data_IF_680786797768
#
_entry.id   IF_680786797768
#
_cell.length_a   1.000
_cell.length_b   1.000
_cell.length_c   1.000
_cell.angle_alpha   90.00
_cell.angle_beta   90.00
_cell.angle_gamma   90.00
#
_symmetry.space_group_name_H-M   'P 1'
#
loop_
_entity.id
_entity.type
_entity.pdbx_description
1 polymer ?
#
# COMPACT_ATOMS: atom_id res chain seq x y z
N UNK A 1 -4.39 -2.70 40.93
CA UNK A 1 -4.46 -3.89 39.91
C UNK A 1 -4.93 -3.00 38.54
N UNK A 2 -5.92 -2.38 38.63
CA UNK A 2 -6.09 -1.90 37.67
C UNK A 2 -5.93 -0.60 36.66
N UNK A 3 -4.45 -0.18 36.95
CA UNK A 3 -3.93 0.86 36.56
C UNK A 3 -2.71 0.19 35.60
N UNK A 4 -1.80 -0.56 36.41
CA UNK A 4 -0.93 -1.81 35.97
C UNK A 4 -1.42 -2.44 34.62
N UNK A 5 -2.43 -3.14 35.23
CA UNK A 5 -3.23 -4.17 34.07
C UNK A 5 -3.58 -3.32 32.74
N UNK A 6 -3.63 -2.06 32.73
CA UNK A 6 -4.16 -0.91 32.01
C UNK A 6 -3.15 -0.65 31.24
N UNK A 7 -1.75 -0.40 31.49
CA UNK A 7 -0.34 -0.39 31.16
C UNK A 7 0.22 -1.43 30.47
N UNK A 8 0.17 -2.58 30.66
CA UNK A 8 0.32 -3.76 30.40
C UNK A 8 -0.55 -4.59 29.04
N UNK A 9 -1.75 -4.26 28.90
CA UNK A 9 -2.67 -3.98 27.98
C UNK A 9 -2.29 -3.18 27.11
N UNK A 10 -1.89 -1.89 27.14
CA UNK A 10 -1.75 -0.86 26.35
C UNK A 10 -0.35 -1.17 25.70
N UNK A 11 0.64 -1.48 26.34
CA UNK A 11 2.15 -2.13 25.95
C UNK A 11 1.83 -3.24 24.82
N UNK A 12 0.95 -4.11 25.85
CA UNK A 12 1.09 -5.34 24.93
C UNK A 12 0.98 -5.22 23.44
N UNK A 13 -0.78 -4.31 23.02
CA UNK A 13 -1.54 -4.44 22.36
C UNK A 13 -0.66 -2.96 21.02
N UNK A 14 -0.15 -2.44 21.27
CA UNK A 14 0.80 -1.34 20.52
C UNK A 14 2.11 -2.04 20.14
N UNK A 15 2.60 -3.13 20.87
CA UNK A 15 3.62 -3.83 20.38
C UNK A 15 3.14 -4.81 19.49
N UNK A 16 2.14 -5.70 19.40
CA UNK A 16 1.15 -6.31 18.81
C UNK A 16 1.19 -5.56 17.48
N UNK A 17 0.52 -4.35 17.51
CA UNK A 17 0.44 -3.08 16.43
C UNK A 17 1.42 -3.41 15.65
N UNK A 18 2.26 -3.15 16.29
CA UNK A 18 4.22 -2.95 15.21
C UNK A 18 4.62 -4.18 14.72
N UNK A 19 4.75 -5.02 15.72
CA UNK A 19 4.80 -6.61 15.17
C UNK A 19 4.21 -6.84 13.80
N UNK A 20 2.81 -6.57 13.78
CA UNK A 20 2.57 -6.99 12.45
C UNK A 20 2.58 -5.63 11.16
N UNK A 21 3.13 -4.66 11.34
CA UNK A 21 3.45 -4.00 10.40
C UNK A 21 4.78 -4.51 9.81
N UNK A 22 5.60 -5.15 10.39
CA UNK A 22 7.12 -5.29 9.88
C UNK A 22 6.58 -6.54 8.63
N UNK A 23 7.74 -6.23 7.71
CA UNK A 23 7.70 -6.99 6.41
C UNK A 23 7.89 -8.69 6.57
N UNK A 24 8.34 -8.76 8.22
CA UNK A 24 8.45 -10.18 8.45
C UNK A 24 7.44 -11.15 8.30
N UNK A 25 6.24 -9.99 9.34
CA UNK A 25 5.20 -10.68 9.30
C UNK A 25 4.08 -10.68 8.05
N UNK A 26 4.53 -9.38 7.71
CA UNK A 26 3.88 -9.35 5.67
C UNK A 26 3.86 -10.59 4.69
N UNK A 27 5.29 -10.88 4.56
CA UNK A 27 5.99 -11.75 4.05
C UNK A 27 5.60 -13.26 4.31
N UNK A 28 5.37 -13.67 5.51
CA UNK A 28 4.71 -14.93 6.11
C UNK A 28 3.30 -14.96 4.82
N UNK A 29 2.53 -14.06 4.64
CA UNK A 29 1.35 -14.63 3.94
C UNK A 29 1.29 -14.57 2.86
N UNK A 30 2.22 -13.12 2.43
CA UNK A 30 2.80 -12.36 1.13
C UNK A 30 3.62 -12.39 0.23
N UNK A 31 4.04 -13.71 0.23
CA UNK A 31 5.59 -14.01 0.21
C UNK A 31 5.48 -14.20 -1.14
N UNK A 32 4.73 -14.06 -2.56
CA UNK A 32 4.63 -13.96 -3.84
C UNK A 32 5.35 -12.83 -4.26
N UNK A 33 4.82 -11.44 -3.35
CA UNK A 33 4.82 -10.38 -3.63
C UNK A 33 6.18 -9.59 -3.02
N UNK A 34 6.73 -10.44 -2.72
CA UNK A 34 7.92 -9.66 -1.64
C UNK A 34 9.27 -9.56 -2.57
N UNK A 35 9.87 -9.97 -4.16
CA UNK A 35 10.39 -10.25 -4.62
C UNK A 35 10.24 -9.23 -6.03
N UNK A 36 8.93 -8.76 -5.97
CA UNK A 36 8.72 -7.66 -6.85
C UNK A 36 9.55 -6.21 -6.46
N UNK A 37 8.69 -6.16 -4.72
CA UNK A 37 9.29 -4.81 -4.42
C UNK A 37 10.56 -4.50 -4.55
N UNK A 38 11.65 -5.54 -4.32
CA UNK A 38 12.93 -5.42 -4.76
C UNK A 38 13.73 -4.99 -5.66
N UNK A 39 12.66 -4.94 -6.93
CA UNK A 39 13.64 -4.17 -7.82
C UNK A 39 13.03 -2.53 -7.88
N UNK A 40 12.58 -2.20 -6.74
CA UNK A 40 11.70 -0.97 -7.34
C UNK A 40 12.88 0.55 -6.06
N UNK A 41 11.94 1.94 -6.90
CA UNK A 41 12.67 2.37 -6.02
C UNK A 41 12.19 2.61 -4.46
N UNK A 42 11.62 2.36 -3.87
CA UNK A 42 10.85 2.56 -2.57
C UNK A 42 11.38 1.16 -2.03
N UNK A 43 12.37 0.04 -2.32
CA UNK A 43 13.32 -0.49 -1.04
C UNK A 43 14.25 -0.42 -1.28
N UNK A 44 14.83 0.57 -2.86
CA UNK A 44 16.58 0.86 -2.97
C UNK A 44 16.55 2.01 -4.13
N UNK A 45 17.46 3.18 -2.99
CA UNK A 45 17.06 4.27 -3.93
C UNK A 45 18.38 5.16 -3.45
N UNK A 46 18.74 6.27 -4.15
CA UNK A 46 19.74 7.14 -3.55
C UNK A 46 19.82 8.12 -2.24
N UNK A 47 18.47 8.05 -1.77
CA UNK A 47 18.79 8.83 -0.72
C UNK A 47 18.69 8.03 0.49
N UNK A 48 18.10 6.96 0.48
CA UNK A 48 18.36 5.82 1.67
C UNK A 48 17.01 5.55 2.46
N UNK A 49 16.29 6.15 1.74
CA UNK A 49 14.70 6.58 3.09
C UNK A 49 13.76 5.07 2.20
N UNK A 50 13.33 4.19 3.07
CA UNK A 50 12.73 2.86 2.80
C UNK A 50 11.60 2.62 2.87
N UNK A 51 10.54 2.22 1.71
CA UNK A 51 9.27 1.99 2.50
C UNK A 51 9.00 0.68 2.60
N UNK A 52 8.44 0.20 3.53
CA UNK A 52 7.94 -1.43 3.97
C UNK A 52 6.23 -1.41 3.39
N UNK A 53 5.73 -2.71 3.18
CA UNK A 53 5.04 -2.92 3.51
C UNK A 53 3.69 -2.00 3.84
N UNK A 54 4.15 -1.96 5.04
CA UNK A 54 3.20 -1.26 5.82
C UNK A 54 3.11 0.00 5.57
N UNK A 55 3.87 0.49 5.08
CA UNK A 55 4.00 2.38 4.45
C UNK A 55 3.29 2.89 3.74
N UNK A 56 2.94 1.09 2.98
CA UNK A 56 1.74 1.86 1.83
C UNK A 56 0.67 1.01 1.71
N UNK A 57 0.46 -0.01 2.49
CA UNK A 57 -1.22 -1.00 2.76
C UNK A 57 -1.80 -0.65 4.60
N UNK A 58 -0.68 -0.01 5.24
CA UNK A 58 -1.35 0.59 6.54
C UNK A 58 -1.37 1.88 7.00
N UNK A 59 -2.70 2.54 6.81
CA UNK A 59 -2.78 4.16 6.85
C UNK A 59 -1.95 4.36 8.66
N UNK A 60 -0.90 5.48 8.26
CA UNK A 60 -0.57 6.49 9.56
C UNK A 60 -1.47 6.88 10.85
N UNK A 61 -2.34 7.24 9.99
CA UNK A 61 -3.62 7.86 10.96
C UNK A 61 -4.29 6.86 12.36
N UNK A 62 -4.50 6.92 13.01
CA UNK A 62 -4.62 6.00 14.38
C UNK A 62 -6.03 4.83 13.86
N UNK A 63 -7.19 5.57 13.62
CA UNK A 63 -8.44 5.69 13.19
C UNK A 63 -8.86 4.55 11.62
N UNK A 64 -7.66 5.37 10.61
CA UNK A 64 -7.70 4.21 9.74
C UNK A 64 -6.79 3.02 9.58
N UNK A 65 -5.92 3.19 10.41
CA UNK A 65 -5.11 1.50 10.58
C UNK A 65 -5.74 1.33 12.02
N UNK A 66 -6.86 0.97 12.28
CA UNK A 66 -7.40 -0.06 12.83
C UNK A 66 -8.65 -0.46 12.21
N UNK A 67 -9.06 0.57 11.05
CA UNK A 67 -10.24 0.26 10.81
C UNK A 67 -9.83 -0.89 9.21
N UNK A 68 -8.13 -0.43 8.48
CA UNK A 68 -7.33 -1.55 7.69
C UNK A 68 -7.44 -2.70 8.47
N UNK A 69 -6.74 -2.78 9.38
CA UNK A 69 -6.54 -4.03 9.97
C UNK A 69 -7.87 -4.59 10.31
N UNK A 70 -8.45 -4.50 10.96
CA UNK A 70 -9.95 -4.74 11.22
C UNK A 70 -10.17 -5.62 9.63
N UNK A 71 -10.26 -4.52 8.54
CA UNK A 71 -10.76 -5.38 7.44
C UNK A 71 -9.73 -6.35 6.48
N UNK A 72 -8.20 -6.14 6.65
CA UNK A 72 -6.94 -7.02 6.93
C UNK A 72 -7.45 -8.76 7.60
N UNK A 73 -7.93 -8.63 8.91
CA UNK A 73 -8.52 -10.18 9.15
C UNK A 73 -9.22 -10.52 8.31
N UNK A 74 -9.92 -10.60 7.17
CA UNK A 74 -10.53 -10.85 6.11
C UNK A 74 -9.50 -12.12 5.18
N UNK A 75 -8.63 -11.20 5.34
CA UNK A 75 -6.93 -11.60 4.44
C UNK A 75 -6.39 -13.05 5.02
N UNK A 76 -6.47 -12.85 6.66
CA UNK A 76 -5.97 -14.26 7.36
C UNK A 76 -6.95 -15.26 7.13
N UNK A 77 -8.20 -14.98 6.79
CA UNK A 77 -9.20 -15.95 6.47
C UNK A 77 -8.39 -16.60 5.08
N UNK A 78 -8.45 -15.59 4.33
CA UNK A 78 -8.56 -16.12 2.85
C UNK A 78 -7.10 -17.07 2.85
N UNK A 79 -6.12 -16.78 3.28
CA UNK A 79 -4.69 -17.28 3.63
C UNK A 79 -5.35 -18.80 4.26
N UNK A 80 -5.84 -18.69 4.96
CA UNK A 80 -5.79 -19.80 5.42
C UNK A 80 -6.81 -21.47 4.50
N UNK A 81 -7.43 -20.49 4.30
CA UNK A 81 -8.30 -21.21 3.11
C UNK A 81 -6.81 -21.44 1.68
N UNK A 82 -6.23 -21.17 1.73
CA UNK A 82 -5.60 -21.32 0.70
C UNK A 82 -5.95 -20.81 -0.73
N UNK A 83 -6.42 -19.23 -0.92
CA UNK A 83 -7.10 -18.85 -1.78
C UNK A 83 -6.08 -18.50 -2.45
N UNK A 84 -4.34 -18.12 -2.61
CA UNK A 84 -3.33 -17.78 -3.16
C UNK A 84 -2.35 -18.31 -2.75
N UNK A 85 -2.22 -19.46 -2.56
CA UNK A 85 -1.15 -19.99 -1.86
C UNK A 85 -0.17 -20.52 -2.66
N UNK A 86 -0.78 -20.62 -4.09
CA UNK A 86 0.35 -21.07 -5.14
C UNK A 86 0.24 -19.75 -6.07
N UNK A 87 1.61 -20.10 -6.63
CA UNK A 87 1.88 -18.96 -7.87
C UNK A 87 0.47 -19.09 -9.35
N UNK A 88 0.21 -20.12 -9.47
CA UNK A 88 -1.01 -20.21 -10.07
C UNK A 88 -2.25 -19.81 -9.45
N UNK A 89 -2.60 -19.85 -8.53
CA UNK A 89 -3.52 -19.11 -7.91
C UNK A 89 -3.42 -17.55 -7.64
N UNK A 90 -2.19 -17.12 -6.94
CA UNK A 90 -2.12 -15.65 -7.14
C UNK A 90 -2.16 -15.31 -8.52
N UNK A 91 -1.59 -15.58 -9.47
CA UNK A 91 -1.37 -14.90 -10.83
C UNK A 91 -2.79 -14.94 -11.50
N UNK A 92 -3.82 -15.90 -11.06
CA UNK A 92 -5.36 -16.07 -11.78
C UNK A 92 -6.12 -14.87 -10.84
N UNK A 93 -5.33 -14.53 -9.75
CA UNK A 93 -6.39 -13.28 -8.78
C UNK A 93 -5.30 -12.44 -8.62
N UNK A 94 -4.55 -12.14 -9.71
CA UNK A 94 -3.37 -10.69 -9.47
C UNK A 94 -3.97 -9.37 -9.82
N UNK A 95 -4.98 -9.34 -10.54
CA UNK A 95 -5.39 -8.32 -11.02
C UNK A 95 -6.63 -7.76 -10.03
N UNK A 96 -8.01 -8.35 -9.91
CA UNK A 96 -8.76 -8.64 -8.82
C UNK A 96 -7.91 -7.96 -7.86
N UNK A 97 -6.86 -8.35 -6.73
CA UNK A 97 -6.66 -7.90 -6.00
C UNK A 97 -5.71 -6.69 -5.88
N UNK A 98 -5.04 -6.46 -6.77
CA UNK A 98 -4.65 -4.89 -7.62
C UNK A 98 -5.71 -3.98 -7.28
N UNK A 99 -6.57 -4.51 -8.17
CA UNK A 99 -7.82 -3.61 -8.36
C UNK A 99 -8.35 -2.98 -6.99
N UNK A 100 -8.87 -4.13 -6.06
CA UNK A 100 -9.45 -3.90 -4.90
C UNK A 100 -8.36 -2.72 -4.54
N UNK A 101 -6.84 -3.09 -3.97
CA UNK A 101 -5.93 -2.40 -3.88
C UNK A 101 -5.76 -0.58 -4.31
N UNK A 102 -5.86 -0.47 -5.64
CA UNK A 102 -5.79 0.66 -5.92
C UNK A 102 -7.39 1.45 -5.77
N UNK A 103 -8.39 0.83 -6.13
CA UNK A 103 -9.42 1.32 -5.80
C UNK A 103 -9.82 2.13 -4.02
N UNK A 104 -9.15 0.92 -3.37
CA UNK A 104 -8.56 1.37 -2.32
C UNK A 104 -8.05 2.74 -1.89
N UNK A 105 -6.78 2.60 -2.15
CA UNK A 105 -6.35 3.68 -2.18
C UNK A 105 -6.30 5.43 -3.37
N UNK A 106 -7.66 4.93 -3.69
CA UNK A 106 -8.08 5.97 -5.25
C UNK A 106 -9.14 6.78 -4.35
N UNK A 107 -10.02 6.05 -3.13
CA UNK A 107 -11.40 6.18 -2.60
C UNK A 107 -10.68 7.26 -1.18
N UNK A 108 -9.59 6.82 -0.83
CA UNK A 108 -8.92 7.44 0.30
C UNK A 108 -7.92 8.66 -0.31
N UNK A 109 -8.14 9.10 -1.80
CA UNK A 109 -6.81 10.13 -2.17
C UNK A 109 -5.64 9.91 -2.12
N UNK A 110 -5.47 8.30 -1.81
CA UNK A 110 -3.60 8.25 -2.35
C UNK A 110 -3.01 8.55 -1.08
N UNK A 111 -4.02 8.43 0.28
CA UNK A 111 -3.07 9.15 1.34
C UNK A 111 -2.24 8.41 1.63
N UNK A 112 -1.73 7.00 1.83
CA UNK A 112 -0.51 6.13 2.19
C UNK A 112 0.52 6.85 1.37
N UNK A 113 0.67 7.71 0.18
CA UNK A 113 1.31 7.74 -0.88
C UNK A 113 1.62 9.10 -0.19
N UNK A 114 0.40 10.23 0.05
CA UNK A 114 0.81 11.06 0.76
C UNK A 114 1.64 11.19 1.99
N UNK A 115 2.02 10.31 3.15
CA UNK A 115 2.77 10.20 4.09
C UNK A 115 3.80 10.67 3.86
N UNK A 116 4.45 10.41 2.24
CA UNK A 116 6.32 10.81 2.02
C UNK A 116 5.83 12.09 1.21
N UNK A 117 4.58 11.96 0.04
CA UNK A 117 4.76 12.45 -1.43
C UNK A 117 3.38 13.62 -1.20
N UNK A 118 4.19 14.52 -0.42
CA UNK A 118 3.14 15.49 0.08
C UNK A 118 3.40 16.63 -0.96
N UNK A 119 2.19 16.78 -1.44
CA UNK A 119 1.59 17.51 -3.21
C UNK A 119 2.22 18.56 -3.38
N UNK A 120 2.68 19.65 -2.16
CA UNK A 120 3.06 20.70 -1.86
C UNK A 120 4.87 20.96 -1.91
N UNK A 121 4.90 19.69 -1.77
CA UNK A 121 6.66 19.55 -2.00
C UNK A 121 6.99 18.97 -3.19
N UNK A 122 6.05 18.53 -3.96
CA UNK A 122 6.66 18.18 -5.59
C UNK A 122 7.41 19.38 -6.20
N UNK A 123 8.22 19.21 -6.40
CA UNK A 123 8.87 20.37 -7.52
C UNK A 123 8.44 19.55 -8.93
N UNK A 124 8.08 20.40 -9.78
CA UNK A 124 7.39 20.52 -10.89
C UNK A 124 8.44 20.59 -11.93
N UNK A 125 9.44 21.49 -11.63
CA UNK A 125 10.45 22.03 -12.49
C UNK A 125 11.35 20.59 -12.86
N UNK A 126 11.63 19.91 -11.66
CA UNK A 126 12.65 18.40 -11.85
C UNK A 126 11.89 17.26 -12.59
N UNK A 127 10.31 18.01 -13.56
CA UNK A 127 9.92 16.93 -13.61
C UNK A 127 9.72 16.72 -15.56
N UNK A 128 9.27 15.75 -16.10
CA UNK A 128 9.07 15.80 -17.75
C UNK A 128 7.98 16.40 -17.72
N UNK A 129 7.71 17.46 -19.01
CA UNK A 129 6.92 18.20 -19.09
C UNK A 129 5.28 17.45 -19.10
N UNK A 130 5.31 16.11 -19.52
CA UNK A 130 4.09 15.35 -19.31
C UNK A 130 3.68 15.79 -17.92
N UNK A 131 4.28 15.18 -16.91
CA UNK A 131 3.81 14.35 -15.55
C UNK A 131 3.68 15.77 -14.84
N UNK A 132 4.54 16.95 -15.12
CA UNK A 132 4.58 18.59 -14.40
C UNK A 132 3.19 19.09 -15.02
N UNK A 133 2.58 18.61 -16.15
CA UNK A 133 1.20 19.44 -16.40
C UNK A 133 0.00 18.61 -15.96
N UNK A 134 0.45 17.02 -15.60
CA UNK A 134 -0.67 16.09 -15.07
C UNK A 134 -0.39 16.11 -13.74
N UNK A 135 0.40 16.63 -13.16
CA UNK A 135 0.17 17.21 -11.66
C UNK A 135 0.12 18.77 -11.47
N UNK A 136 0.21 19.68 -12.06
CA UNK A 136 -0.20 20.79 -11.67
C UNK A 136 -1.97 20.59 -12.37
N UNK A 137 -2.39 19.81 -13.34
CA UNK A 137 -3.71 20.69 -13.37
C UNK A 137 -4.40 19.31 -12.75
N UNK A 138 -4.84 17.66 -13.25
CA UNK A 138 -5.88 16.84 -12.86
C UNK A 138 -5.10 16.51 -11.01
N UNK A 139 -3.56 16.14 -10.66
CA UNK A 139 -3.54 16.07 -9.36
C UNK A 139 -3.78 17.26 -8.53
N UNK A 140 -3.70 18.23 -8.68
CA UNK A 140 -4.18 19.90 -8.37
C UNK A 140 -5.46 20.42 -8.55
N UNK A 141 -6.31 20.08 -8.91
CA UNK A 141 -7.92 20.08 -9.12
C UNK A 141 -8.21 18.72 -8.09
N UNK A 142 -7.86 17.83 -7.95
CA UNK A 142 -8.14 16.48 -7.16
C UNK A 142 -9.03 15.80 -7.91
N UNK A 143 -9.49 16.04 -9.40
CA UNK A 143 -9.87 14.95 -10.58
C UNK A 143 -9.40 13.97 -10.29
N UNK A 144 -7.81 13.61 -9.97
CA UNK A 144 -7.14 12.93 -10.02
C UNK A 144 -6.37 12.08 -8.84
N UNK A 145 -5.97 10.94 -8.26
CA UNK A 145 -5.13 10.74 -6.96
C UNK A 145 -3.99 9.89 -7.62
N UNK A 146 -3.17 9.65 -6.65
CA UNK A 146 -1.79 9.30 -7.41
C UNK A 146 -1.64 7.80 -7.93
N UNK A 147 -2.53 7.38 -7.44
CA UNK A 147 -2.79 5.69 -8.39
C UNK A 147 -3.50 5.78 -9.48
N UNK A 148 -4.35 6.48 -10.10
CA UNK A 148 -4.82 6.71 -10.87
C UNK A 148 -3.99 7.00 -12.40
N UNK A 149 -2.58 7.39 -12.12
CA UNK A 149 -1.31 7.29 -12.92
C UNK A 149 -0.75 6.48 -12.77
N UNK A 150 -0.28 6.19 -11.51
CA UNK A 150 0.68 5.54 -10.54
C UNK A 150 0.17 4.03 -10.05
N UNK A 151 0.11 3.43 -11.24
CA UNK A 151 -0.50 1.86 -11.04
C UNK A 151 0.98 1.10 -11.35
N UNK A 152 1.24 -0.14 -10.19
CA UNK A 152 2.38 -0.45 -10.55
C UNK A 152 3.55 -0.69 -10.11
N UNK A 153 3.60 0.49 -9.05
CA UNK A 153 4.94 0.66 -8.80
C UNK A 153 6.04 0.50 -7.73
N UNK A 154 5.50 -0.27 -6.69
CA UNK A 154 5.77 -1.18 -6.24
C UNK A 154 5.67 -2.47 -6.59
N UNK A 155 5.15 -3.17 -7.18
CA UNK A 155 4.58 -4.39 -7.66
C UNK A 155 4.58 -4.57 -9.19
N UNK A 156 4.69 -5.81 -9.68
CA UNK A 156 4.66 -5.91 -11.28
C UNK A 156 3.10 -5.89 -11.93
N UNK A 157 2.63 -5.13 -12.45
CA UNK A 157 1.46 -4.77 -13.28
C UNK A 157 0.88 -6.24 -14.00
N UNK A 158 -0.52 -6.73 -13.53
CA UNK A 158 -0.79 -7.74 -13.57
C UNK A 158 -1.33 -7.56 -15.23
N UNK A 159 -2.15 -8.42 -16.21
CA UNK A 159 -2.53 -8.39 -17.10
C UNK A 159 -4.06 -7.43 -17.20
N UNK A 160 -3.52 -6.12 -17.94
CA UNK A 160 -4.63 -4.94 -17.59
C UNK A 160 -5.60 -4.95 -18.66
N UNK A 161 -5.98 -5.62 -19.43
CA UNK A 161 -6.33 -5.82 -20.65
C UNK A 161 -8.14 -5.69 -20.25
N UNK A 162 -8.32 -5.87 -18.95
CA UNK A 162 -9.92 -5.98 -18.42
C UNK A 162 -9.82 -4.75 -17.05
N UNK A 163 -8.87 -3.77 -16.92
CA UNK A 163 -8.43 -2.86 -15.99
C UNK A 163 -9.45 -1.99 -16.79
N UNK A 164 -10.63 -1.22 -15.93
CA UNK A 164 -11.13 -0.07 -16.01
C UNK A 164 -10.77 0.92 -16.25
N UNK A 165 -10.73 1.69 -17.06
CA UNK A 165 -9.94 2.43 -17.61
C UNK A 165 -8.15 2.37 -18.39
N UNK A 166 -7.60 1.64 -18.46
CA UNK A 166 -6.77 1.39 -18.84
C UNK A 166 -6.74 0.63 -20.48
N UNK A 167 -6.23 1.95 -20.89
CA UNK A 167 -6.09 1.67 -22.69
C UNK A 167 -5.00 3.01 -23.20
#
# INVERSE_FOLDING_TARGET
MGFMGGLLFWGAFNTGMEVTNTEEFCSGCHAPIVKEIKSTIHYSNRSGVRAICSDCHVPHNWTDKIVRKVQASKEIVAHMMGTIDTDEKFQARQAHLAEREWKRMKDNNSQECRNCHEFNYIDFSEQAPRSANQHSTALASGDKTCVDCHKGIAHKLPDMKNVEGWQ
#
